data_IF_024012816747
#
_entry.id   IF_024012816747
#
_cell.length_a   1.000
_cell.length_b   1.000
_cell.length_c   1.000
_cell.angle_alpha   90.00
_cell.angle_beta   90.00
_cell.angle_gamma   90.00
#
_symmetry.space_group_name_H-M   'P 1'
#
loop_
_entity.id
_entity.type
_entity.pdbx_description
1 polymer ?
#
# COMPACT_ATOMS: atom_id res chain seq x y z
N UNK A 1 -13.92 -2.44 -4.73
CA UNK A 1 -13.41 -2.11 -3.33
C UNK A 1 -13.75 -3.28 -2.70
N UNK A 2 -13.16 -4.41 -2.38
CA UNK A 2 -13.03 -5.85 -1.66
C UNK A 2 -11.95 -5.87 -0.37
N UNK A 3 -10.89 -5.12 -0.11
CA UNK A 3 -10.57 -5.53 1.10
C UNK A 3 -10.67 -3.94 1.72
N UNK A 4 -10.34 -3.67 3.10
CA UNK A 4 -10.50 -2.57 4.24
C UNK A 4 -9.59 -2.30 5.01
N UNK A 5 -9.33 -3.86 5.31
CA UNK A 5 -7.92 -3.70 6.25
C UNK A 5 -7.81 -5.53 6.44
N UNK A 6 -6.03 -5.39 7.16
CA UNK A 6 -5.53 -6.54 7.05
C UNK A 6 -4.46 -6.55 8.32
N UNK A 7 -4.66 -7.65 8.80
CA UNK A 7 -3.30 -7.98 9.77
C UNK A 7 -1.85 -8.34 9.31
N UNK A 8 -1.67 -7.68 7.91
CA UNK A 8 -0.36 -7.76 7.62
C UNK A 8 0.26 -6.53 7.67
N UNK A 9 1.44 -6.17 8.68
CA UNK A 9 2.25 -5.20 9.07
C UNK A 9 3.14 -5.44 8.61
N UNK A 10 3.40 -5.68 7.61
CA UNK A 10 5.23 -6.07 6.95
C UNK A 10 5.02 -6.38 5.34
N UNK A 11 5.63 -5.44 4.58
CA UNK A 11 6.22 -5.75 3.24
C UNK A 11 6.70 -7.62 3.24
N UNK A 12 6.01 -8.18 2.21
CA UNK A 12 6.40 -9.69 2.00
C UNK A 12 7.34 -9.72 0.82
N UNK A 13 7.26 -8.81 0.52
CA UNK A 13 8.54 -8.39 -1.03
C UNK A 13 10.04 -7.73 -0.56
N UNK A 14 9.95 -6.89 1.11
CA UNK A 14 11.15 -6.58 1.21
C UNK A 14 11.58 -7.43 2.62
N UNK A 15 10.40 -8.81 2.98
CA UNK A 15 11.05 -9.35 4.07
C UNK A 15 11.82 -10.51 3.26
N UNK A 16 11.39 -10.95 1.76
CA UNK A 16 12.07 -11.54 0.88
C UNK A 16 13.68 -10.95 0.79
N UNK A 17 13.97 -10.36 0.52
CA UNK A 17 15.24 -9.25 -0.06
C UNK A 17 15.89 -8.89 1.55
N UNK A 18 15.34 -8.88 2.60
CA UNK A 18 16.22 -8.31 3.72
C UNK A 18 16.49 -7.63 4.01
N UNK A 19 15.12 -6.40 3.31
CA UNK A 19 15.62 -4.83 3.06
C UNK A 19 14.65 -4.58 3.90
N UNK A 20 14.37 -3.05 4.68
CA UNK A 20 13.98 -2.49 5.23
C UNK A 20 12.70 -1.46 4.70
N UNK A 21 11.67 -1.38 5.05
CA UNK A 21 10.96 -0.01 4.73
C UNK A 21 10.66 1.02 5.77
N UNK A 22 9.94 2.22 5.35
CA UNK A 22 9.72 2.99 6.44
C UNK A 22 8.33 2.85 6.58
N UNK A 23 7.35 3.33 5.65
CA UNK A 23 6.02 2.94 5.80
C UNK A 23 4.97 1.89 4.87
N UNK A 24 3.90 1.94 5.05
CA UNK A 24 3.41 0.26 4.59
C UNK A 24 1.92 0.54 3.86
N UNK A 25 1.76 0.52 2.60
CA UNK A 25 0.44 0.63 1.87
C UNK A 25 -0.38 -0.55 1.51
N UNK A 26 -1.45 -0.66 1.92
CA UNK A 26 -2.36 -1.24 1.68
C UNK A 26 -2.86 -1.76 -0.15
N UNK A 27 -3.41 -2.71 -0.75
CA UNK A 27 -3.50 -2.73 -2.46
C UNK A 27 -5.45 -2.98 -1.27
N UNK A 28 -6.22 -2.13 -2.01
CA UNK A 28 -7.66 -2.03 -1.34
C UNK A 28 -8.48 -3.06 -2.83
N UNK A 29 -7.53 -3.73 -3.62
CA UNK A 29 -8.12 -4.59 -4.69
C UNK A 29 -8.46 -5.77 -4.49
N UNK A 30 -6.88 -6.11 -3.66
CA UNK A 30 -6.38 -7.23 -3.78
C UNK A 30 -5.70 -7.77 -2.19
N UNK A 31 -5.70 -6.68 -1.30
CA UNK A 31 -5.16 -6.97 -0.26
C UNK A 31 -3.68 -7.16 0.02
N UNK A 32 -2.85 -6.43 -1.07
CA UNK A 32 -1.27 -6.44 -0.90
C UNK A 32 -0.89 -5.88 -0.07
N UNK A 33 0.22 -5.99 0.54
CA UNK A 33 0.95 -4.93 0.97
C UNK A 33 2.59 -4.71 0.61
N UNK A 34 2.51 -3.22 0.62
CA UNK A 34 3.80 -2.48 0.10
C UNK A 34 4.18 -1.77 0.40
N UNK A 35 5.57 -1.68 0.47
CA UNK A 35 6.94 -0.14 1.15
C UNK A 35 6.13 0.77 0.00
N UNK A 36 6.05 1.70 1.11
CA UNK A 36 5.92 3.21 0.31
C UNK A 36 6.86 3.87 -0.73
N UNK A 37 6.97 4.75 -1.40
CA UNK A 37 7.28 5.17 -2.59
C UNK A 37 9.05 5.65 -1.62
N UNK A 38 8.70 6.56 -0.52
CA UNK A 38 9.95 7.09 0.38
C UNK A 38 10.70 5.79 0.94
N UNK A 39 10.44 4.33 0.61
CA UNK A 39 10.70 3.27 0.84
C UNK A 39 11.97 2.94 -0.22
N UNK A 40 13.19 2.10 0.20
CA UNK A 40 14.13 2.05 -0.85
C UNK A 40 13.84 1.35 -1.83
N UNK A 41 12.70 0.32 -2.00
CA UNK A 41 12.22 -0.86 -3.06
C UNK A 41 11.06 -0.10 -3.95
N UNK A 42 9.69 0.64 -3.47
CA UNK A 42 8.90 1.25 -3.77
C UNK A 42 7.90 0.10 -4.33
N UNK A 43 7.70 -0.89 -3.23
CA UNK A 43 6.50 -2.31 -3.34
C UNK A 43 5.51 -1.92 -3.99
N UNK A 44 5.02 -0.76 -2.93
CA UNK A 44 3.25 -0.38 -3.24
C UNK A 44 3.18 0.14 -5.03
N UNK A 45 4.23 0.59 -5.26
CA UNK A 45 4.12 1.46 -6.64
C UNK A 45 4.56 0.14 -7.69
N UNK A 46 5.31 -0.21 -7.77
CA UNK A 46 5.73 -1.79 -8.48
C UNK A 46 4.36 -2.37 -8.40
N UNK A 47 4.04 -2.73 -7.16
CA UNK A 47 2.84 -3.15 -7.51
C UNK A 47 1.56 -2.88 -8.41
N UNK A 48 1.46 -1.67 -8.48
CA UNK A 48 0.67 -0.84 -9.44
C UNK A 48 0.72 -1.02 -10.93
N UNK A 49 2.02 -0.39 -10.85
CA UNK A 49 2.59 -0.82 -12.44
C UNK A 49 2.04 -2.65 -12.89
N UNK A 50 2.32 -3.39 -12.07
CA UNK A 50 2.22 -4.75 -12.45
C UNK A 50 0.87 -5.23 -12.50
N UNK A 51 -0.14 -5.02 -11.37
CA UNK A 51 -1.09 -5.18 -11.21
C UNK A 51 -2.66 -4.87 -11.81
N UNK A 52 -2.21 -2.85 -12.32
CA UNK A 52 -3.03 -1.85 -12.53
C UNK A 52 -4.05 -1.86 -11.03
N UNK A 53 -3.88 -1.91 -9.42
CA UNK A 53 -4.41 -1.92 -9.23
C UNK A 53 -4.36 0.27 -8.91
N UNK A 54 -5.10 0.50 -8.71
CA UNK A 54 -5.14 1.95 -8.98
C UNK A 54 -5.03 2.34 -7.50
N UNK A 55 -5.96 1.70 -6.95
CA UNK A 55 -6.46 2.63 -5.15
C UNK A 55 -5.19 1.51 -4.00
N UNK A 56 -5.16 2.26 -3.40
CA UNK A 56 -4.13 1.73 -1.85
C UNK A 56 -4.68 2.91 -0.28
N UNK A 57 -4.22 2.09 -0.19
CA UNK A 57 -4.65 2.96 2.00
C UNK A 57 -3.20 2.56 2.44
N UNK A 58 -3.23 3.80 3.58
CA UNK A 58 -2.07 3.62 4.37
C UNK A 58 -2.92 2.72 5.12
N UNK A 59 -1.53 1.92 5.65
CA UNK A 59 -1.42 0.92 6.55
C UNK A 59 -0.86 0.64 7.82
N UNK A 60 -0.89 2.10 8.45
CA UNK A 60 -0.03 3.01 9.53
C UNK A 60 -1.59 3.17 10.78
N UNK A 61 -0.65 2.74 11.62
CA UNK A 61 -1.88 3.17 12.81
C UNK A 61 -1.94 4.56 12.82
N UNK A 62 -3.27 4.97 13.29
CA UNK A 62 -3.79 6.31 12.81
C UNK A 62 -3.94 6.94 11.60
N UNK A 63 -3.16 6.50 10.13
CA UNK A 63 -3.41 7.03 8.94
C UNK A 63 -4.95 6.24 8.39
N UNK A 64 -6.18 6.97 7.98
CA UNK A 64 -6.96 6.45 7.09
C UNK A 64 -7.15 6.62 5.87
N UNK A 65 -6.34 7.52 5.25
CA UNK A 65 -6.15 7.73 3.76
C UNK A 65 -6.13 6.87 2.84
N UNK A 66 -6.64 7.40 1.72
CA UNK A 66 -6.65 6.53 0.53
C UNK A 66 -5.86 7.20 -0.97
N UNK A 67 -5.09 6.72 -1.58
CA UNK A 67 -4.41 7.02 -2.57
C UNK A 67 -4.88 6.47 -4.14
N UNK A 68 -5.31 7.08 -4.97
CA UNK A 68 -5.01 7.02 -6.58
C UNK A 68 -3.80 6.84 -7.26
N UNK A 69 -3.58 6.08 -7.60
CA UNK A 69 -2.08 5.97 -8.57
C UNK A 69 -2.64 6.58 -10.01
N UNK A 70 -3.95 6.63 -10.31
CA UNK A 70 -3.99 6.83 -12.15
C UNK A 70 -4.81 8.61 -11.80
N UNK A 71 -5.36 8.99 -11.13
CA UNK A 71 -5.53 10.39 -10.90
C UNK A 71 -5.01 10.91 -10.10
N UNK A 72 -3.88 10.03 -8.96
CA UNK A 72 -2.81 11.43 -8.96
C UNK A 72 -3.17 11.95 -7.30
N UNK A 73 -4.20 11.60 -7.14
CA UNK A 73 -4.85 12.12 -5.46
C UNK A 73 -5.21 11.52 -4.57
N UNK A 74 -5.55 11.91 -3.26
CA UNK A 74 -6.13 11.42 -2.23
C UNK A 74 -7.50 11.20 -2.42
N UNK A 75 -7.78 9.78 -2.87
CA UNK A 75 -9.25 9.49 -2.85
C UNK A 75 -10.25 9.42 -2.06
N UNK A 76 -9.71 9.88 -0.66
CA UNK A 76 -10.85 10.38 0.20
C UNK A 76 -10.25 9.10 1.70
N UNK A 77 -10.41 9.03 2.74
CA UNK A 77 -9.96 8.44 3.64
C UNK A 77 -10.97 6.87 4.51
N UNK A 78 -10.54 6.14 4.64
CA UNK A 78 -11.62 4.75 4.83
C UNK A 78 -10.67 4.49 6.49
N UNK A 79 -11.57 5.19 7.04
CA UNK A 79 -11.86 4.93 8.73
C UNK A 79 -12.09 3.52 8.70
N UNK A 80 -11.58 2.45 9.56
CA UNK A 80 -11.73 1.36 10.11
C UNK A 80 -12.41 0.92 10.94
#
# INVERSE_FOLDING_TARGET
MKIKSTDKHVCEDCMKTGDSWVHLRLCLTCGHVGCCDSSKNKHATKHFHKTQHPLIRSNEPGESWVWCYVDEIEAGELSA
#
